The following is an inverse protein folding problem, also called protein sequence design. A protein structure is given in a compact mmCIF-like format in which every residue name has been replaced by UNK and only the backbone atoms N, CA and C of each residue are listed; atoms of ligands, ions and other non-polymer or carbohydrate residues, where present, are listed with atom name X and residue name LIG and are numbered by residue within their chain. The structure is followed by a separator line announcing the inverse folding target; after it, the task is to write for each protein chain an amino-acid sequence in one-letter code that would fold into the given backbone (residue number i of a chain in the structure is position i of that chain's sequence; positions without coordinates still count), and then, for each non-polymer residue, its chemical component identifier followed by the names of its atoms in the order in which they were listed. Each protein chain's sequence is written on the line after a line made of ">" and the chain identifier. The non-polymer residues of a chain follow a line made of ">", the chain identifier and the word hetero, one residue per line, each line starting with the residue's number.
data_IF_075240988327
#
_entry.id   IF_075240988327
#
_cell.length_a   1.000
_cell.length_b   1.000
_cell.length_c   1.000
_cell.angle_alpha   90.00
_cell.angle_beta   90.00
_cell.angle_gamma   90.00
#
_symmetry.space_group_name_H-M   'P 1'
#
loop_
_entity.id
_entity.type
_entity.pdbx_description
1 polymer ?
#
# COMPACT_ATOMS: atom_id res chain seq x y z
N UNK A 1 -15.94 5.94 3.77
CA UNK A 1 -15.50 5.33 2.26
C UNK A 1 -16.69 3.91 2.63
N UNK A 2 -17.09 3.88 1.53
CA UNK A 2 -18.18 2.58 0.88
C UNK A 2 -17.33 1.70 -0.23
N UNK A 3 -17.49 0.75 -0.54
CA UNK A 3 -17.19 -0.16 -1.86
C UNK A 3 -18.18 0.16 -2.80
N UNK A 4 -17.54 0.54 -3.84
CA UNK A 4 -18.08 0.24 -5.27
C UNK A 4 -19.16 -0.61 -5.79
N UNK A 5 -20.34 -0.29 -5.66
CA UNK A 5 -21.58 -1.16 -6.15
C UNK A 5 -22.14 -1.44 -7.74
N UNK A 6 -21.93 -2.07 -8.20
CA UNK A 6 -22.21 -2.25 -9.43
C UNK A 6 -22.08 -3.64 -10.37
N UNK A 7 -23.07 -4.02 -11.25
CA UNK A 7 -23.15 -5.03 -11.93
C UNK A 7 -22.32 -4.54 -13.48
N UNK A 8 -20.37 -4.38 -13.17
CA UNK A 8 -19.94 -4.11 -14.21
C UNK A 8 -19.83 -4.98 -15.56
N UNK A 9 -19.63 -4.34 -16.79
CA UNK A 9 -19.12 -5.37 -17.75
C UNK A 9 -18.19 -5.46 -18.02
N UNK A 10 -17.87 -6.70 -18.07
CA UNK A 10 -16.20 -7.18 -18.32
C UNK A 10 -15.59 -7.93 -19.87
N UNK A 11 -16.76 -8.27 -20.62
CA UNK A 11 -16.78 -8.52 -21.75
C UNK A 11 -16.49 -7.51 -22.75
N UNK A 12 -15.54 -7.37 -23.14
CA UNK A 12 -14.64 -6.35 -23.91
C UNK A 12 -13.51 -6.51 -24.24
N UNK A 13 -13.33 -5.57 -25.86
CA UNK A 13 -12.11 -5.87 -26.31
C UNK A 13 -10.63 -5.20 -25.49
N UNK A 14 -11.52 -4.19 -25.13
CA UNK A 14 -9.97 -3.09 -24.14
C UNK A 14 -10.57 -3.00 -22.80
N UNK A 15 -10.19 -3.96 -21.89
CA UNK A 15 -10.56 -3.50 -20.17
C UNK A 15 -9.83 -2.64 -19.33
N UNK A 16 -10.65 -1.27 -18.62
CA UNK A 16 -10.18 -0.66 -17.65
C UNK A 16 -9.98 -1.41 -16.29
N UNK A 17 -8.24 -1.58 -15.98
CA UNK A 17 -8.06 -1.95 -15.16
C UNK A 17 -8.09 -0.47 -14.12
N UNK A 18 -8.85 -0.51 -13.00
CA UNK A 18 -9.10 0.24 -11.48
C UNK A 18 -8.68 -0.40 -10.26
N UNK A 19 -8.68 -0.24 -8.87
CA UNK A 19 -8.20 -0.62 -8.01
C UNK A 19 -9.34 -0.20 -7.33
N UNK A 20 -9.88 -0.89 -5.92
CA UNK A 20 -11.02 -0.05 -4.94
C UNK A 20 -10.30 -0.76 -3.65
N UNK A 21 -10.79 0.22 -2.45
CA UNK A 21 -10.80 -0.50 -1.19
C UNK A 21 -12.02 -1.42 -0.92
N UNK A 22 -11.97 -2.90 -0.67
CA UNK A 22 -12.94 -3.19 -0.35
C UNK A 22 -12.66 -3.57 1.29
N UNK A 23 -13.72 -2.76 2.16
CA UNK A 23 -14.24 -2.79 3.79
C UNK A 23 -14.17 -3.77 4.37
N UNK A 24 -14.59 -4.94 3.94
CA UNK A 24 -15.12 -6.38 4.54
C UNK A 24 -13.87 -6.45 4.30
N UNK A 25 -13.09 -6.83 3.49
CA UNK A 25 -11.35 -7.54 3.54
C UNK A 25 -10.73 -6.80 4.16
N UNK A 26 -10.97 -5.16 3.78
CA UNK A 26 -9.55 -4.61 4.07
C UNK A 26 -8.47 -4.41 3.22
N UNK A 27 -8.79 -4.84 1.74
CA UNK A 27 -7.78 -5.15 1.03
C UNK A 27 -8.57 -4.42 -0.26
N UNK A 28 -7.17 -3.81 -0.76
CA UNK A 28 -7.34 -3.05 -2.03
C UNK A 28 -7.47 -4.22 -3.50
N UNK A 29 -8.96 -4.15 -4.17
CA UNK A 29 -8.89 -5.11 -5.21
C UNK A 29 -8.70 -4.54 -6.45
N UNK A 30 -8.26 -5.34 -7.85
CA UNK A 30 -8.56 -4.82 -8.96
C UNK A 30 -10.21 -5.05 -9.49
N UNK A 31 -10.29 -4.12 -10.11
CA UNK A 31 -11.67 -4.01 -10.76
C UNK A 31 -11.12 -3.66 -12.18
N UNK A 32 -11.96 -4.31 -13.01
CA UNK A 32 -11.73 -4.85 -14.86
C UNK A 32 -12.98 -4.56 -15.19
N UNK A 33 -13.29 -3.14 -15.64
CA UNK A 33 -14.55 -3.02 -16.56
C UNK A 33 -13.88 -2.54 -17.90
N UNK A 34 -15.28 -2.81 -18.78
CA UNK A 34 -15.17 -2.20 -19.80
C UNK A 34 -15.21 -0.53 -19.71
N UNK A 35 -15.78 0.52 -19.07
CA UNK A 35 -15.77 1.79 -18.94
C UNK A 35 -15.57 2.62 -17.75
N UNK A 36 -14.74 3.83 -17.65
CA UNK A 36 -14.49 4.16 -16.28
C UNK A 36 -15.67 4.04 -15.35
N UNK A 37 -15.30 3.79 -13.98
CA UNK A 37 -16.20 4.02 -12.42
C UNK A 37 -15.63 5.57 -12.35
N UNK A 38 -16.61 5.82 -11.88
CA UNK A 38 -16.18 7.32 -11.30
C UNK A 38 -17.17 7.13 -9.69
N UNK A 39 -16.27 6.75 -9.13
CA UNK A 39 -16.08 6.19 -7.72
C UNK A 39 -15.47 6.74 -6.54
N UNK A 40 -15.12 7.76 -5.25
CA UNK A 40 -14.33 8.10 -4.76
C UNK A 40 -13.23 7.30 -3.86
N UNK A 41 -14.02 5.89 -4.42
CA UNK A 41 -13.16 4.87 -3.44
C UNK A 41 -12.37 3.98 -4.49
N UNK A 42 -12.33 4.45 -5.84
CA UNK A 42 -12.18 4.31 -6.78
C UNK A 42 -10.41 4.46 -7.10
N UNK A 43 -9.54 4.11 -7.85
CA UNK A 43 -8.19 4.62 -7.78
C UNK A 43 -7.42 4.30 -9.08
N UNK A 44 -6.86 4.83 -9.62
CA UNK A 44 -6.36 4.54 -11.45
C UNK A 44 -5.13 3.37 -10.88
N UNK A 45 -4.23 3.66 -9.80
CA UNK A 45 -3.47 2.54 -9.49
C UNK A 45 -3.37 1.94 -8.05
N UNK A 46 -3.05 0.72 -7.50
CA UNK A 46 -2.91 0.18 -6.45
C UNK A 46 -1.87 0.75 -5.22
N UNK A 47 -1.09 1.21 -5.96
CA UNK A 47 -0.26 1.88 -4.78
C UNK A 47 -1.25 3.29 -4.08
N UNK A 48 -2.01 4.22 -5.09
CA UNK A 48 -2.64 4.96 -4.45
C UNK A 48 -4.23 5.04 -3.38
N UNK A 49 -4.87 3.23 -3.79
CA UNK A 49 -5.50 2.64 -3.01
C UNK A 49 -4.93 2.41 -1.84
N UNK A 50 -4.00 2.19 -1.85
CA UNK A 50 -3.00 1.61 -0.62
C UNK A 50 -2.88 2.69 0.09
N UNK A 51 -2.04 3.87 -0.48
CA UNK A 51 -2.08 5.07 0.28
C UNK A 51 -2.95 5.84 1.07
N UNK A 52 -3.93 5.63 0.60
CA UNK A 52 -5.41 6.40 0.92
C UNK A 52 -5.92 5.70 1.80
N UNK A 53 -6.23 4.02 1.52
CA UNK A 53 -6.97 2.81 2.33
C UNK A 53 -6.43 2.23 3.40
N UNK A 54 -5.54 1.50 2.22
CA UNK A 54 -5.07 0.21 2.95
C UNK A 54 -4.33 0.59 4.25
N UNK A 55 -3.30 1.09 4.00
CA UNK A 55 -2.23 1.57 5.31
C UNK A 55 -2.69 2.45 6.60
N UNK A 56 -3.67 2.91 6.08
CA UNK A 56 -4.49 3.80 7.10
C UNK A 56 -5.38 2.67 7.39
N UNK A 57 -5.80 1.58 7.23
CA UNK A 57 -6.60 0.79 7.87
C UNK A 57 -5.68 -0.40 8.60
N UNK A 58 -4.81 -0.38 8.47
CA UNK A 58 -3.16 -1.68 9.23
C UNK A 58 -2.03 -0.87 9.66
N UNK A 59 -2.30 0.29 9.77
CA UNK A 59 -1.18 1.20 11.02
C UNK A 59 -1.58 1.00 12.05
N UNK A 60 -0.68 1.49 13.23
CA UNK A 60 -0.75 1.19 14.52
C UNK A 60 -0.94 2.78 14.57
N UNK A 61 0.08 3.65 14.09
CA UNK A 61 0.87 5.18 14.66
C UNK A 61 0.60 5.84 13.40
N UNK A 62 0.09 6.96 12.79
CA UNK A 62 -0.02 8.22 11.94
C UNK A 62 1.43 8.51 11.43
N UNK A 63 2.43 8.33 12.45
CA UNK A 63 4.11 8.36 12.11
C UNK A 63 4.36 7.66 10.94
N UNK A 64 4.00 6.04 10.78
CA UNK A 64 3.73 5.31 10.21
C UNK A 64 3.04 5.93 8.16
N UNK A 65 2.44 6.92 8.66
CA UNK A 65 1.48 7.12 6.79
C UNK A 65 2.37 8.34 6.36
N UNK A 66 3.71 8.81 6.71
CA UNK A 66 4.51 9.77 5.82
C UNK A 66 4.99 8.99 4.58
N UNK A 67 4.77 9.79 3.43
CA UNK A 67 4.73 8.78 2.43
C UNK A 67 6.09 9.21 1.37
N UNK A 68 6.99 8.29 1.68
CA UNK A 68 8.67 8.67 1.27
C UNK A 68 8.93 8.22 -0.34
N UNK A 69 7.36 7.42 -1.06
CA UNK A 69 7.43 7.98 -2.29
C UNK A 69 7.66 6.53 -3.00
N UNK A 70 8.05 5.34 -4.12
CA UNK A 70 7.96 4.78 -4.30
C UNK A 70 9.46 4.45 -4.89
N UNK A 71 10.43 3.50 -4.21
CA UNK A 71 11.91 2.83 -4.37
C UNK A 71 11.77 2.22 -5.49
N UNK A 72 12.55 2.98 -6.86
CA UNK A 72 13.11 1.50 -8.01
C UNK A 72 13.78 0.04 -7.51
N UNK A 73 13.20 -0.37 -6.73
CA UNK A 73 14.60 -1.96 -6.18
C UNK A 73 15.18 -2.27 -7.26
N UNK A 74 14.74 -2.18 -8.59
CA UNK A 74 15.55 -2.39 -9.79
C UNK A 74 16.94 -1.36 -9.95
N UNK A 75 16.67 -0.53 -9.98
CA UNK A 75 17.75 0.45 -10.26
C UNK A 75 18.25 1.63 -8.94
N UNK A 76 17.46 1.59 -7.48
CA UNK A 76 18.12 1.73 -6.49
C UNK A 76 18.52 0.68 -5.44
N UNK A 77 19.60 0.42 -6.11
CA UNK A 77 20.95 -0.72 -5.50
C UNK A 77 20.84 -1.33 -3.73
N UNK A 78 20.34 -2.09 -3.81
CA UNK A 78 19.51 -2.62 -2.33
C UNK A 78 20.76 -2.34 -1.36
N UNK A 79 22.53 -2.44 -1.53
CA UNK A 79 23.53 -2.19 -0.76
C UNK A 79 23.35 -0.91 0.09
N UNK A 80 22.64 0.28 -0.66
CA UNK A 80 22.37 1.29 0.32
C UNK A 80 21.38 1.63 1.17
N UNK A 81 20.85 1.03 1.57
CA UNK A 81 19.95 0.64 2.44
C UNK A 81 20.14 0.99 4.17
N UNK A 82 20.71 1.20 5.05
CA UNK A 82 20.72 0.69 6.13
C UNK A 82 19.42 1.31 7.12
N UNK A 83 18.31 1.52 6.51
CA UNK A 83 17.46 1.24 7.51
C UNK A 83 16.23 0.98 6.73
N UNK A 84 15.53 0.52 7.51
CA UNK A 84 13.78 0.46 7.58
C UNK A 84 12.81 1.34 7.49
N UNK A 85 11.93 1.54 7.08
CA UNK A 85 10.47 2.20 6.92
C UNK A 85 9.58 1.73 6.69
N UNK A 86 8.49 1.83 7.25
CA UNK A 86 7.05 1.70 6.60
C UNK A 86 6.93 2.46 5.15
N UNK A 87 6.25 1.84 4.35
CA UNK A 87 5.82 2.51 2.92
C UNK A 87 4.27 2.69 2.72
N UNK A 88 3.72 3.58 3.05
CA UNK A 88 2.08 3.90 2.66
C UNK A 88 2.00 3.20 1.74
N UNK A 89 2.83 3.31 0.19
CA UNK A 89 2.21 2.91 -0.88
C UNK A 89 2.04 1.39 -0.86
N UNK A 90 3.12 0.51 -0.21
CA UNK A 90 3.12 -0.96 -0.34
C UNK A 90 2.06 -1.24 0.86
N UNK A 91 1.89 -0.52 1.95
CA UNK A 91 1.41 -1.06 3.41
C UNK A 91 2.75 -2.09 4.26
N UNK A 92 3.80 -2.14 3.99
CA UNK A 92 4.87 -2.44 4.64
C UNK A 92 5.82 -2.35 5.25
N UNK A 93 6.57 -2.27 5.75
CA UNK A 93 8.12 -2.09 6.18
C UNK A 93 9.04 -2.80 4.98
N UNK A 94 9.68 -1.74 4.17
CA UNK A 94 11.07 -2.39 3.63
C UNK A 94 11.83 -1.11 3.83
N UNK A 95 13.20 -1.44 2.92
CA UNK A 95 14.53 -0.78 3.34
C UNK A 95 14.51 0.83 2.60
N UNK A 96 15.02 1.59 3.39
CA UNK A 96 14.86 3.30 3.24
C UNK A 96 15.57 3.55 2.00
N UNK A 97 15.16 4.33 1.45
CA UNK A 97 16.16 5.07 0.19
C UNK A 97 15.61 6.43 0.20
N UNK A 98 16.34 7.34 0.12
CA UNK A 98 15.92 8.73 0.13
C UNK A 98 15.51 8.93 -1.30
N UNK A 99 14.67 9.44 -1.49
CA UNK A 99 14.05 10.27 -2.79
C UNK A 99 13.52 11.40 -2.88
N UNK A 100 14.42 12.56 -3.64
CA UNK A 100 14.22 13.85 -3.71
C UNK A 100 12.75 14.36 -3.91
N UNK A 101 12.62 15.03 -3.04
CA UNK A 101 10.80 15.46 -2.95
C UNK A 101 9.92 15.30 -2.04
N UNK A 102 10.36 14.25 -1.33
CA UNK A 102 10.25 13.49 -0.21
C UNK A 102 10.72 13.51 0.50
N UNK A 103 9.13 13.34 2.09
CA UNK A 103 9.74 13.78 3.06
C UNK A 103 10.39 12.25 3.68
N UNK A 104 11.25 12.51 5.11
CA UNK A 104 11.51 11.53 5.41
C UNK A 104 10.80 10.78 6.55
N UNK A 105 10.41 9.38 6.63
CA UNK A 105 10.00 8.56 7.56
C UNK A 105 10.13 8.25 8.53
N UNK A 106 9.99 7.59 9.59
CA UNK A 106 10.44 6.81 10.48
C UNK A 106 11.61 5.61 10.50
N UNK A 107 12.75 6.03 10.52
CA UNK A 107 13.49 5.05 10.47
C UNK A 107 13.60 3.72 11.34
N UNK A 108 13.93 2.68 11.21
CA UNK A 108 14.71 1.51 11.91
C UNK A 108 15.74 1.08 11.62
N UNK A 109 16.47 0.07 12.86
CA UNK A 109 17.60 -0.43 11.99
C UNK A 109 17.38 -1.74 11.76
N UNK A 110 16.10 -2.43 11.84
CA UNK A 110 15.83 -3.85 11.59
C UNK A 110 14.16 -4.05 11.02
N UNK A 111 13.89 -4.94 10.05
CA UNK A 111 12.31 -4.76 9.47
C UNK A 111 11.64 -5.82 10.68
N UNK A 112 11.91 -6.09 11.92
CA UNK A 112 10.72 -6.67 13.02
C UNK A 112 10.46 -4.96 13.60
N UNK A 113 11.36 -4.54 13.90
CA UNK A 113 10.84 -3.25 14.57
C UNK A 113 10.48 -2.04 14.12
N UNK A 114 10.36 -1.89 12.96
CA UNK A 114 9.62 -1.73 11.84
C UNK A 114 8.33 -1.87 11.49
N UNK A 115 7.67 -2.98 11.84
CA UNK A 115 6.47 -3.90 12.01
C UNK A 115 5.98 -3.68 13.02
N UNK A 116 6.72 -4.29 13.89
CA UNK A 116 6.19 -3.90 15.26
C UNK A 116 5.78 -2.66 15.71
N UNK A 117 6.17 -1.90 15.59
CA UNK A 117 5.90 -0.44 15.86
C UNK A 117 4.71 0.20 14.58
N UNK A 118 4.97 -0.37 13.34
CA UNK A 118 3.70 0.22 12.39
C UNK A 118 2.65 -0.50 11.76
N UNK A 119 2.60 -1.87 11.99
CA UNK A 119 1.60 -2.48 11.91
C UNK A 119 0.51 -3.02 13.13
N UNK A 120 -0.78 -2.92 12.67
CA UNK A 120 -1.53 -3.50 13.75
C UNK A 120 -1.83 -5.03 14.16
N UNK A 121 -0.98 -5.79 13.52
CA UNK A 121 -1.18 -7.12 13.21
C UNK A 121 0.30 -8.00 13.15
N UNK A 122 1.46 -7.35 13.53
CA UNK A 122 2.81 -7.84 13.80
C UNK A 122 2.78 -9.24 13.80
N UNK A 123 2.69 -9.33 15.38
CA UNK A 123 2.28 -10.92 16.27
C UNK A 123 1.56 -11.66 14.77
N UNK A 124 1.32 -11.52 14.12
CA UNK A 124 0.78 -12.73 13.20
C UNK A 124 2.12 -13.10 11.95
N UNK A 125 3.04 -12.33 11.71
CA UNK A 125 3.81 -12.37 11.04
C UNK A 125 5.08 -13.52 11.33
N UNK A 126 5.26 -13.02 13.16
CA UNK A 126 5.85 -14.42 13.55
C UNK A 126 5.81 -15.78 13.68
N UNK A 127 4.27 -15.82 13.39
CA UNK A 127 3.56 -17.22 13.62
C UNK A 127 3.61 -17.88 12.27
N UNK A 128 4.43 -17.07 11.03
CA UNK A 128 4.52 -17.60 10.04
C UNK A 128 2.67 -17.65 9.06
N UNK A 129 2.10 -17.02 9.25
CA UNK A 129 0.14 -16.73 9.17
C UNK A 129 0.17 -15.22 8.17
N UNK A 130 0.66 -15.83 7.10
CA UNK A 130 0.29 -14.57 6.37
C UNK A 130 -0.90 -14.77 5.51
N UNK A 131 -1.75 -13.89 5.77
CA UNK A 131 -2.98 -13.60 4.77
C UNK A 131 -2.66 -12.61 4.11
#
# INVERSE_FOLDING_TARGET
>A
MDSPKGNYDTDCEDNITSYYFDIETKKCKKLETCEKVHHPSVFENLFECKLECYSIAWVKTPDCLIDWGMPNYEKDMFPKARYMAFNPRIGYCLSYIEIPGYSEPKLFDDWEDCLYYCHVNAQKYESGIVE
#
